data_IF_064843756772
#
_entry.id   IF_064843756772
#
_cell.length_a   1.000
_cell.length_b   1.000
_cell.length_c   1.000
_cell.angle_alpha   90.00
_cell.angle_beta   90.00
_cell.angle_gamma   90.00
#
_symmetry.space_group_name_H-M   'P 1'
#
loop_
_entity.id
_entity.type
_entity.pdbx_description
1 polymer ?
#
# COMPACT_ATOMS: atom_id res chain seq x y z
N UNK A 1 0.83 3.00 -12.14
CA UNK A 1 2.36 2.61 -11.90
C UNK A 1 1.55 1.30 -11.32
N UNK A 2 1.09 1.54 -10.09
CA UNK A 2 0.97 0.50 -8.86
C UNK A 2 0.64 -1.05 -9.69
N UNK A 3 -0.87 -0.64 -10.85
CA UNK A 3 -0.61 -1.56 -12.18
C UNK A 3 0.18 -2.62 -12.45
N UNK A 4 1.20 -2.00 -13.24
CA UNK A 4 2.52 -2.15 -14.17
C UNK A 4 3.51 -2.87 -12.88
N UNK A 5 3.35 -2.32 -11.65
CA UNK A 5 3.90 -3.13 -10.29
C UNK A 5 3.61 -4.42 -9.90
N UNK A 6 2.38 -4.87 -10.37
CA UNK A 6 1.81 -6.00 -9.67
C UNK A 6 1.73 -5.55 -8.09
N UNK A 7 1.41 -4.61 -7.84
CA UNK A 7 1.32 -3.81 -6.15
C UNK A 7 0.09 -4.15 -6.10
N UNK A 8 -0.40 -4.78 -4.70
CA UNK A 8 -1.36 -4.54 -4.05
C UNK A 8 -1.44 -3.34 -2.97
N UNK A 9 -2.86 -2.81 -2.31
CA UNK A 9 -2.40 -1.85 -1.49
C UNK A 9 -3.31 -2.72 -0.11
N UNK A 10 -3.00 -2.21 0.62
CA UNK A 10 -3.62 -2.08 2.15
C UNK A 10 -3.87 -1.12 2.90
N UNK A 11 -4.28 -0.40 3.37
CA UNK A 11 -4.34 0.66 4.38
C UNK A 11 -4.24 0.14 5.56
N UNK A 12 -3.43 0.70 6.77
CA UNK A 12 -3.56 0.03 7.86
C UNK A 12 -4.41 1.30 8.76
N UNK A 13 -4.56 0.90 10.06
CA UNK A 13 -5.14 1.46 11.28
C UNK A 13 -4.35 2.94 10.96
N UNK A 14 -4.96 3.83 11.34
CA UNK A 14 -4.28 5.18 11.53
C UNK A 14 -2.95 5.15 12.87
N UNK A 15 -1.81 5.57 12.33
CA UNK A 15 -0.88 5.25 13.06
C UNK A 15 -0.12 4.18 13.66
N UNK A 16 -0.74 2.96 13.00
CA UNK A 16 -0.19 1.79 13.53
C UNK A 16 1.14 1.25 12.13
N UNK A 17 1.53 2.11 11.94
CA UNK A 17 2.75 1.93 10.63
C UNK A 17 3.67 2.47 11.33
N UNK A 18 4.79 0.92 11.38
CA UNK A 18 6.26 1.80 11.56
C UNK A 18 7.29 0.71 10.99
N UNK A 19 8.36 1.78 10.44
CA UNK A 19 9.54 1.50 9.76
C UNK A 19 10.17 0.81 10.31
N UNK A 20 10.47 -1.22 10.89
CA UNK A 20 11.35 -1.16 12.36
C UNK A 20 12.71 -1.17 11.69
N UNK A 21 13.08 -1.40 10.27
CA UNK A 21 14.39 -1.41 9.85
C UNK A 21 14.31 -1.15 8.48
N UNK A 22 15.27 -0.27 7.44
CA UNK A 22 16.28 -0.24 8.16
C UNK A 22 16.32 0.79 9.71
N UNK A 23 16.88 0.60 10.52
CA UNK A 23 16.66 0.92 12.44
C UNK A 23 16.79 2.54 12.27
N UNK A 24 17.73 2.93 11.54
CA UNK A 24 18.44 4.08 12.04
C UNK A 24 17.08 5.38 11.79
N UNK A 25 17.50 7.13 12.24
CA UNK A 25 16.80 7.95 12.16
C UNK A 25 16.44 8.45 10.74
N UNK A 26 17.11 8.19 10.12
CA UNK A 26 16.86 8.14 8.42
C UNK A 26 16.68 6.74 7.47
N UNK A 27 16.02 5.72 8.48
CA UNK A 27 15.87 4.80 7.68
C UNK A 27 15.37 4.24 6.12
N UNK A 28 13.88 5.36 6.20
CA UNK A 28 13.47 6.33 4.62
C UNK A 28 14.88 6.13 3.83
N UNK A 29 15.53 7.15 3.51
CA UNK A 29 16.73 7.45 2.96
C UNK A 29 17.81 6.14 2.48
N UNK A 30 17.85 5.15 2.93
CA UNK A 30 18.07 3.58 3.00
C UNK A 30 17.24 2.84 1.72
N UNK A 31 16.16 3.29 1.70
CA UNK A 31 15.03 3.20 0.74
C UNK A 31 15.44 3.55 -0.72
N UNK A 32 15.36 2.83 -1.93
CA UNK A 32 15.16 3.56 -2.82
C UNK A 32 13.45 3.66 -3.19
N UNK A 33 13.24 5.07 -3.70
CA UNK A 33 12.06 6.14 -3.76
C UNK A 33 11.63 6.56 -5.13
N UNK A 34 10.81 6.01 -5.54
CA UNK A 34 10.19 5.98 -6.93
C UNK A 34 9.05 6.91 -7.09
N UNK A 35 9.00 8.40 -7.13
CA UNK A 35 8.20 9.46 -7.59
C UNK A 35 7.51 9.34 -9.03
N UNK A 36 6.44 9.60 -9.36
CA UNK A 36 6.00 9.91 -10.42
C UNK A 36 4.61 10.98 -10.39
N UNK A 37 4.87 11.81 -11.98
CA UNK A 37 3.38 12.81 -11.76
C UNK A 37 3.89 13.88 -11.42
N UNK A 38 2.74 14.12 -9.84
CA UNK A 38 2.60 15.44 -8.92
C UNK A 38 3.58 14.96 -7.61
N UNK A 39 4.51 14.07 -8.24
CA UNK A 39 5.17 13.65 -7.03
C UNK A 39 5.11 13.78 -5.74
N UNK A 40 3.49 13.06 -5.20
CA UNK A 40 2.84 13.24 -4.34
C UNK A 40 3.20 12.20 -3.36
N UNK A 41 3.34 11.24 -4.55
CA UNK A 41 3.44 9.46 -3.63
C UNK A 41 4.75 8.78 -3.80
N UNK A 42 5.25 8.45 -3.01
CA UNK A 42 6.28 7.94 -2.75
C UNK A 42 6.35 6.73 -2.50
N UNK A 43 7.04 5.60 -3.62
CA UNK A 43 7.07 4.07 -3.32
C UNK A 43 8.22 3.86 -3.56
N UNK A 44 8.54 3.07 -1.78
CA UNK A 44 9.25 2.96 -1.35
C UNK A 44 9.79 1.66 -1.66
N UNK A 45 11.15 1.42 -1.99
CA UNK A 45 11.58 -0.22 -2.14
C UNK A 45 13.17 -0.54 -2.09
N UNK A 46 13.56 -1.62 -1.56
CA UNK A 46 14.75 -2.41 -1.42
C UNK A 46 15.25 -2.03 -2.47
N UNK A 47 16.71 -1.46 -2.65
CA UNK A 47 17.43 -1.14 -3.54
C UNK A 47 18.08 -2.64 -4.12
N UNK A 48 18.13 -3.43 -3.07
CA UNK A 48 18.78 -4.53 -3.47
C UNK A 48 17.91 -5.63 -4.28
N UNK A 49 16.82 -6.36 -3.19
CA UNK A 49 15.64 -7.09 -4.14
C UNK A 49 14.62 -6.56 -5.13
N UNK A 50 13.92 -5.38 -4.94
CA UNK A 50 13.09 -4.44 -5.75
C UNK A 50 12.09 -4.44 -4.53
N UNK A 51 11.83 -5.40 -3.51
CA UNK A 51 10.88 -5.18 -3.56
C UNK A 51 10.11 -4.11 -3.08
N UNK A 52 8.94 -4.02 -3.09
CA UNK A 52 8.32 -2.66 -2.64
C UNK A 52 7.03 -2.65 -1.53
N UNK A 53 7.15 -2.63 0.20
CA UNK A 53 7.02 -3.01 0.94
C UNK A 53 5.62 -1.94 1.30
N UNK A 54 5.75 -0.98 1.02
CA UNK A 54 4.68 0.13 1.48
C UNK A 54 5.19 1.39 0.68
N UNK A 55 4.04 2.08 0.15
CA UNK A 55 4.06 3.65 0.04
C UNK A 55 3.50 4.68 1.36
N UNK A 56 4.09 5.74 0.63
CA UNK A 56 3.62 7.17 1.45
C UNK A 56 2.98 7.95 0.36
N UNK A 57 1.95 8.85 1.00
CA UNK A 57 1.63 9.96 0.18
C UNK A 57 0.78 11.10 0.93
N UNK A 58 0.39 12.09 0.87
CA UNK A 58 -0.55 13.25 1.05
C UNK A 58 -1.44 13.80 0.14
N UNK A 59 -2.95 14.03 0.30
CA UNK A 59 -3.97 14.18 -0.39
C UNK A 59 -4.65 15.91 0.58
N UNK A 60 -5.00 16.66 0.05
CA UNK A 60 -6.06 17.65 0.48
C UNK A 60 -7.41 17.02 0.30
N UNK A 61 -8.03 17.20 1.46
CA UNK A 61 -9.55 16.75 1.97
C UNK A 61 -9.75 18.18 2.71
N UNK A 62 -11.05 18.78 2.04
CA UNK A 62 -11.64 20.02 2.54
C UNK A 62 -10.37 21.03 3.14
N UNK A 63 -9.28 21.18 2.36
CA UNK A 63 -8.47 21.86 3.03
C UNK A 63 -7.29 21.62 3.88
N UNK A 64 -7.61 20.38 4.41
CA UNK A 64 -6.94 19.42 5.40
C UNK A 64 -5.76 18.66 4.51
N UNK A 65 -4.46 18.57 4.31
CA UNK A 65 -3.80 17.73 4.07
C UNK A 65 -3.74 16.37 4.99
N UNK A 66 -4.13 15.41 4.44
CA UNK A 66 -4.08 13.99 5.20
C UNK A 66 -3.07 13.18 4.55
N UNK A 67 -2.28 12.80 5.35
CA UNK A 67 -0.98 11.67 5.04
C UNK A 67 -1.54 10.26 5.34
N UNK A 68 -1.27 9.65 4.17
CA UNK A 68 -1.33 8.40 4.14
C UNK A 68 -0.50 7.62 4.06
N UNK A 69 -0.07 6.23 4.60
CA UNK A 69 0.46 4.92 4.09
C UNK A 69 -0.31 3.70 3.72
N UNK A 70 0.17 3.20 2.62
CA UNK A 70 -0.26 1.93 2.25
C UNK A 70 0.57 0.78 2.07
N UNK A 71 0.12 -0.56 2.46
CA UNK A 71 1.25 -1.75 2.89
C UNK A 71 0.91 -2.73 1.16
N UNK A 72 2.05 -3.43 0.98
CA UNK A 72 2.01 -4.05 -0.16
C UNK A 72 1.51 -5.64 0.80
N UNK A 73 0.14 -6.46 0.25
CA UNK A 73 0.67 -7.57 1.27
C UNK A 73 1.26 -8.56 0.91
N UNK A 74 1.46 -8.50 -0.38
CA UNK A 74 2.28 -9.57 -0.95
C UNK A 74 3.66 -9.27 -0.49
N UNK A 75 3.89 -8.40 0.13
CA UNK A 75 5.53 -8.33 0.87
C UNK A 75 5.33 -8.71 2.53
N UNK A 76 4.21 -8.88 2.96
CA UNK A 76 3.65 -9.24 4.07
C UNK A 76 4.18 -11.17 4.82
N UNK A 77 4.93 -10.92 5.42
CA UNK A 77 5.13 -12.63 5.98
C UNK A 77 4.04 -12.96 6.58
N UNK A 78 3.48 -14.37 5.67
CA UNK A 78 2.02 -14.36 6.14
C UNK A 78 1.82 -16.09 6.63
N UNK A 79 3.07 -16.12 6.74
CA UNK A 79 3.17 -17.41 7.66
C UNK A 79 3.62 -17.33 8.87
N UNK A 80 4.51 -15.89 9.77
CA UNK A 80 4.32 -15.58 10.86
C UNK A 80 3.12 -14.78 11.33
N UNK A 81 1.94 -16.02 11.83
CA UNK A 81 0.43 -15.68 12.32
C UNK A 81 0.80 -13.91 12.55
N UNK A 82 -0.33 -13.82 11.31
CA UNK A 82 -0.77 -12.49 11.35
C UNK A 82 -1.83 -12.45 11.73
N UNK A 83 -1.61 -11.61 13.10
CA UNK A 83 -2.63 -11.71 14.09
C UNK A 83 -3.76 -10.31 13.37
N UNK A 84 -4.29 -10.60 12.66
CA UNK A 84 -5.40 -10.11 12.43
C UNK A 84 -6.44 -10.47 12.86
N UNK A 85 -6.83 -9.20 14.01
CA UNK A 85 -8.12 -9.07 15.12
C UNK A 85 -9.05 -9.52 14.41
N UNK A 86 -10.15 -9.96 14.27
CA UNK A 86 -11.20 -10.37 13.51
C UNK A 86 -11.57 -9.32 15.11
N UNK A 87 -13.29 -9.14 14.26
CA UNK A 87 -14.46 -7.92 15.69
C UNK A 87 -14.69 -8.33 16.71
N UNK A 88 -14.13 -10.12 17.43
CA UNK A 88 -14.26 -10.81 17.73
C UNK A 88 -13.12 -11.35 19.23
N UNK A 89 -12.06 -10.66 18.69
CA UNK A 89 -10.53 -10.93 19.13
C UNK A 89 -10.14 -12.29 19.12
N UNK A 90 -10.46 -12.98 18.16
CA UNK A 90 -9.71 -13.92 17.38
C UNK A 90 -8.76 -13.83 16.59
N UNK A 91 -7.21 -13.93 16.40
CA UNK A 91 -6.18 -13.67 15.57
C UNK A 91 -6.40 -15.23 14.40
N UNK A 92 -6.91 -14.25 13.35
CA UNK A 92 -6.88 -15.51 12.40
C UNK A 92 -5.47 -15.32 11.41
N UNK A 93 -5.95 -16.50 10.18
CA UNK A 93 -4.98 -16.73 9.46
C UNK A 93 -5.42 -15.86 8.43
N UNK A 94 -4.40 -14.54 8.27
CA UNK A 94 -4.12 -13.42 6.53
C UNK A 94 -3.99 -14.26 5.67
N UNK A 95 -5.49 -14.63 5.19
CA UNK A 95 -5.47 -15.30 3.74
C UNK A 95 -5.86 -14.48 2.14
N UNK A 96 -4.63 -13.96 1.72
CA UNK A 96 -5.06 -12.95 0.61
C UNK A 96 -6.06 -13.80 -0.22
N UNK A 97 -5.76 -15.25 -0.56
CA UNK A 97 -6.98 -16.37 -1.00
C UNK A 97 -8.47 -15.74 -1.32
N UNK A 98 -8.97 -15.25 0.01
CA UNK A 98 -10.03 -14.98 0.57
C UNK A 98 -10.77 -13.64 0.29
N UNK A 99 -9.49 -12.82 -0.05
CA UNK A 99 -9.56 -11.42 0.27
C UNK A 99 -9.79 -10.78 -1.74
N UNK A 100 -10.95 -10.27 -1.74
CA UNK A 100 -11.26 -10.31 -3.27
C UNK A 100 -10.69 -8.42 -3.14
N UNK A 101 -9.80 -8.69 -4.33
CA UNK A 101 -9.04 -7.55 -4.69
C UNK A 101 -10.47 -6.51 -5.69
N UNK A 102 -9.90 -4.99 -5.29
CA UNK A 102 -10.44 -4.15 -6.13
C UNK A 102 -9.79 -3.00 -6.90
N UNK A 103 -10.22 -2.68 -7.65
CA UNK A 103 -8.87 -1.61 -8.76
C UNK A 103 -9.87 -0.34 -8.43
N UNK A 104 -8.43 0.77 -7.60
CA UNK A 104 -8.58 2.29 -7.66
C UNK A 104 -8.41 2.55 -9.06
N UNK A 105 -8.87 3.56 -9.41
CA UNK A 105 -8.98 4.32 -10.43
C UNK A 105 -7.89 5.72 -10.44
N UNK A 106 -6.45 5.26 -10.66
CA UNK A 106 -5.63 6.56 -10.01
C UNK A 106 -5.28 6.48 -11.97
N UNK A 107 -5.57 6.15 -13.29
CA UNK A 107 -5.46 6.53 -14.29
C UNK A 107 -5.88 8.20 -14.68
N UNK A 108 -7.13 7.98 -14.69
CA UNK A 108 -7.93 9.06 -14.88
C UNK A 108 -8.24 10.56 -14.01
N UNK A 109 -7.46 9.90 -12.69
CA UNK A 109 -7.68 10.91 -10.99
C UNK A 109 -8.70 10.72 -10.33
N UNK A 110 -9.66 9.36 -10.97
CA UNK A 110 -11.02 9.09 -10.48
C UNK A 110 -11.07 8.33 -8.71
N UNK A 111 -10.23 9.03 -7.55
CA UNK A 111 -9.63 8.84 -6.44
C UNK A 111 -10.64 9.16 -5.39
N UNK A 112 -11.66 9.82 -6.23
CA UNK A 112 -12.93 9.62 -4.99
C UNK A 112 -13.97 8.82 -5.47
N UNK A 113 -13.79 8.10 -6.68
CA UNK A 113 -15.02 7.34 -7.12
C UNK A 113 -15.10 5.68 -5.94
N UNK A 114 -15.90 5.26 -6.16
CA UNK A 114 -16.14 3.95 -5.72
C UNK A 114 -14.81 2.91 -6.54
N UNK A 115 -14.46 1.83 -5.67
CA UNK A 115 -13.18 0.78 -6.03
C UNK A 115 -14.89 -0.08 -6.69
N UNK A 116 -13.69 -0.06 -8.35
CA UNK A 116 -14.20 -0.73 -9.38
C UNK A 116 -13.72 -2.28 -9.43
N UNK A 117 -14.99 -3.24 -9.75
CA UNK A 117 -14.44 -5.29 -10.18
C UNK A 117 -13.38 -5.39 -10.90
N UNK A 118 -13.61 -4.22 -11.86
CA UNK A 118 -12.73 -4.23 -13.60
C UNK A 118 -12.06 -3.02 -13.79
N UNK A 119 -10.44 -3.16 -13.78
CA UNK A 119 -10.06 -2.53 -14.20
C UNK A 119 -9.94 -1.52 -15.63
N UNK A 120 -9.21 -0.52 -15.94
CA UNK A 120 -9.16 -0.05 -17.31
C UNK A 120 -9.17 -0.96 -18.45
N UNK A 121 -9.68 -0.69 -19.71
CA UNK A 121 -9.38 -1.93 -21.20
C UNK A 121 -7.70 -2.11 -20.98
N UNK A 122 -7.46 -3.26 -21.29
CA UNK A 122 -6.31 -3.93 -20.91
C UNK A 122 -5.40 -3.78 -20.38
N UNK A 123 -6.05 -3.48 -18.77
CA UNK A 123 -5.47 -3.52 -17.69
C UNK A 123 -5.58 -5.32 -17.55
N UNK A 124 -4.95 -5.76 -16.34
CA UNK A 124 -4.45 -6.99 -15.74
C UNK A 124 -5.50 -7.29 -14.78
N UNK A 125 -5.35 -8.20 -13.94
CA UNK A 125 -6.01 -8.53 -12.99
C UNK A 125 -5.29 -9.88 -11.79
#
# INVERSE_FOLDING_TARGET
>A
MCHKSGTLQLTPLPASFKLLTPADSDGLSKLSDYTFYHMKIHHYFCPTCGVKPFLKGSYVMDGLTVNFVMVNPLALDMDANINTANNDGEYGVFDLRKIKTKYQDGREENWMEPLKDESYEGGVW
#
